data_IF_869623692720
#
_entry.id   IF_869623692720
#
_cell.length_a   1.000
_cell.length_b   1.000
_cell.length_c   1.000
_cell.angle_alpha   90.00
_cell.angle_beta   90.00
_cell.angle_gamma   90.00
#
_symmetry.space_group_name_H-M   'P 1'
#
loop_
_entity.id
_entity.type
_entity.pdbx_description
1 polymer ?
#
# COMPACT_ATOMS: atom_id res chain seq x y z
N UNK A 1 -5.92 -36.16 -42.26
CA UNK A 1 -6.64 -35.14 -41.91
C UNK A 1 -8.04 -35.56 -41.05
N UNK A 2 -9.29 -35.96 -41.89
CA UNK A 2 -10.38 -36.25 -40.72
C UNK A 2 -10.19 -37.41 -39.23
N UNK A 3 -9.49 -38.76 -39.59
CA UNK A 3 -8.95 -39.36 -38.64
C UNK A 3 -8.17 -39.05 -37.19
N UNK A 4 -7.48 -37.74 -37.72
CA UNK A 4 -6.48 -37.24 -36.61
C UNK A 4 -7.84 -36.13 -35.72
N UNK A 5 -8.87 -35.61 -36.30
CA UNK A 5 -9.61 -34.54 -35.70
C UNK A 5 -10.56 -35.20 -34.75
N UNK A 6 -10.80 -36.92 -35.28
CA UNK A 6 -11.62 -37.54 -34.50
C UNK A 6 -11.44 -38.88 -33.06
N UNK A 7 -10.07 -39.03 -33.53
CA UNK A 7 -9.08 -39.39 -32.59
C UNK A 7 -8.71 -38.06 -31.16
N UNK A 8 -8.41 -36.86 -32.00
CA UNK A 8 -8.53 -36.18 -30.94
C UNK A 8 -9.43 -35.71 -30.13
N UNK A 9 -10.99 -35.86 -30.75
CA UNK A 9 -11.74 -35.58 -30.31
C UNK A 9 -12.68 -36.66 -29.05
N UNK A 10 -11.98 -37.31 -29.64
CA UNK A 10 -12.33 -39.02 -28.49
C UNK A 10 -11.50 -38.84 -27.00
N UNK A 11 -10.08 -38.47 -27.24
CA UNK A 11 -9.52 -38.00 -26.03
C UNK A 11 -9.48 -37.05 -25.45
N UNK A 12 -10.50 -36.01 -26.26
CA UNK A 12 -10.32 -34.57 -25.46
C UNK A 12 -11.65 -34.34 -24.45
N UNK A 13 -12.42 -35.51 -24.40
CA UNK A 13 -13.64 -35.42 -23.35
C UNK A 13 -13.28 -36.51 -21.89
N UNK A 14 -12.30 -37.53 -22.35
CA UNK A 14 -12.05 -37.73 -21.27
C UNK A 14 -10.34 -37.18 -20.39
N UNK A 15 -9.76 -36.81 -21.34
CA UNK A 15 -8.63 -35.73 -20.91
C UNK A 15 -9.32 -34.04 -19.75
N UNK A 16 -10.51 -33.82 -20.44
CA UNK A 16 -11.05 -33.01 -19.71
C UNK A 16 -11.49 -33.43 -18.56
N UNK A 17 -12.36 -34.29 -18.13
CA UNK A 17 -12.89 -34.74 -17.06
C UNK A 17 -12.06 -35.55 -16.19
N UNK A 18 -10.92 -35.87 -16.26
CA UNK A 18 -9.89 -35.96 -15.51
C UNK A 18 -9.13 -34.86 -15.20
N UNK A 19 -9.04 -33.74 -15.85
CA UNK A 19 -8.59 -32.20 -15.47
C UNK A 19 -9.28 -31.66 -14.49
N UNK A 20 -11.07 -31.48 -14.81
CA UNK A 20 -11.85 -31.49 -14.37
C UNK A 20 -12.32 -31.90 -12.64
N UNK A 21 -11.92 -33.24 -12.97
CA UNK A 21 -11.95 -33.78 -11.53
C UNK A 21 -10.71 -33.92 -10.57
N UNK A 22 -9.04 -33.69 -11.20
CA UNK A 22 -8.03 -33.30 -10.83
C UNK A 22 -8.35 -31.66 -9.77
N UNK A 23 -8.72 -31.00 -10.85
CA UNK A 23 -8.68 -29.18 -10.55
C UNK A 23 -9.91 -28.96 -9.21
N UNK A 24 -10.81 -29.81 -9.61
CA UNK A 24 -11.80 -30.25 -8.31
C UNK A 24 -11.24 -30.96 -7.01
N UNK A 25 -10.56 -32.32 -7.13
CA UNK A 25 -10.33 -32.83 -6.02
C UNK A 25 -9.27 -31.71 -5.72
N UNK A 26 -8.12 -31.26 -5.80
CA UNK A 26 -7.61 -30.36 -5.83
C UNK A 26 -7.88 -28.89 -4.77
N UNK A 27 -8.94 -28.29 -5.50
CA UNK A 27 -9.70 -27.36 -5.12
C UNK A 27 -10.03 -28.04 -3.60
N UNK A 28 -11.03 -29.27 -3.28
CA UNK A 28 -11.55 -29.58 -2.16
C UNK A 28 -10.55 -29.96 -1.08
N UNK A 29 -9.50 -30.96 -1.33
CA UNK A 29 -8.12 -30.83 -0.79
C UNK A 29 -7.78 -30.05 0.01
N UNK A 30 -7.45 -28.67 -0.53
CA UNK A 30 -6.92 -27.76 -0.19
C UNK A 30 -7.84 -26.76 0.58
N UNK A 31 -9.05 -26.47 -0.04
CA UNK A 31 -9.92 -25.89 0.71
C UNK A 31 -10.40 -26.62 2.47
N UNK A 32 -10.25 -27.88 2.25
CA UNK A 32 -10.30 -28.43 3.54
C UNK A 32 -9.54 -28.08 4.37
N UNK A 33 -8.21 -27.95 3.73
CA UNK A 33 -6.93 -27.78 4.44
C UNK A 33 -7.28 -26.76 5.30
N UNK A 34 -7.74 -25.69 4.48
CA UNK A 34 -7.75 -23.78 4.94
C UNK A 34 -8.97 -24.09 6.20
N UNK A 35 -10.30 -24.70 5.52
CA UNK A 35 -10.93 -24.60 6.58
C UNK A 35 -11.09 -25.17 8.15
N UNK A 36 -10.39 -26.56 7.71
CA UNK A 36 -10.00 -27.68 9.04
C UNK A 36 -8.79 -26.23 10.18
N UNK A 37 -7.65 -25.85 9.35
CA UNK A 37 -7.05 -24.56 10.17
C UNK A 37 -7.54 -23.71 10.96
N UNK A 38 -8.14 -22.93 10.15
CA UNK A 38 -9.33 -21.96 10.61
C UNK A 38 -10.41 -22.48 12.26
N UNK A 39 -10.76 -23.87 12.02
CA UNK A 39 -11.41 -24.81 12.26
C UNK A 39 -11.08 -24.57 14.10
N UNK A 40 -9.52 -25.34 13.69
CA UNK A 40 -8.68 -25.40 15.21
C UNK A 40 -8.22 -23.65 16.13
N UNK A 41 -7.87 -22.82 14.97
CA UNK A 41 -7.68 -21.40 15.53
C UNK A 41 -8.66 -20.82 16.22
N UNK A 42 -9.93 -21.50 15.42
CA UNK A 42 -11.53 -20.41 16.42
C UNK A 42 -11.19 -21.73 17.88
N UNK A 43 -10.79 -22.91 17.90
CA UNK A 43 -11.10 -24.02 19.13
C UNK A 43 -9.96 -23.06 19.77
N UNK A 44 -8.63 -22.40 19.98
CA UNK A 44 -7.76 -22.09 19.90
C UNK A 44 -8.07 -20.71 20.59
N UNK A 45 -9.32 -19.92 20.59
CA UNK A 45 -9.69 -18.69 20.59
C UNK A 45 -9.40 -17.59 19.99
N UNK A 46 -8.77 -17.89 18.89
CA UNK A 46 -7.76 -16.84 17.92
C UNK A 46 -8.67 -15.97 17.39
N UNK A 47 -8.39 -14.55 17.41
CA UNK A 47 -9.03 -13.26 17.44
C UNK A 47 -9.16 -13.62 15.19
N UNK A 48 -10.30 -13.11 14.98
CA UNK A 48 -10.97 -13.39 13.86
C UNK A 48 -12.36 -13.09 13.55
N UNK A 49 -12.79 -12.11 12.39
CA UNK A 49 -14.09 -12.24 12.34
C UNK A 49 -15.16 -13.37 11.95
N UNK A 50 -16.20 -13.00 12.07
CA UNK A 50 -17.40 -14.07 11.97
C UNK A 50 -17.27 -14.94 10.85
N UNK A 51 -17.03 -16.46 11.34
CA UNK A 51 -16.18 -17.49 10.39
C UNK A 51 -17.08 -18.36 9.69
N UNK A 52 -17.79 -18.79 8.67
CA UNK A 52 -18.67 -19.27 8.24
C UNK A 52 -17.48 -20.62 7.43
N UNK A 53 -18.13 -22.39 8.21
CA UNK A 53 -17.43 -23.47 8.00
C UNK A 53 -16.75 -23.64 6.17
N UNK A 54 -17.74 -22.84 5.56
CA UNK A 54 -17.68 -23.44 4.15
C UNK A 54 -17.43 -22.54 3.29
N UNK A 55 -17.69 -20.92 3.18
CA UNK A 55 -16.98 -19.87 2.42
C UNK A 55 -15.86 -19.23 3.49
N UNK A 56 -15.96 -19.51 4.35
CA UNK A 56 -14.51 -18.85 5.67
C UNK A 56 -15.22 -17.16 5.98
N UNK A 57 -14.39 -16.17 5.30
CA UNK A 57 -14.85 -14.66 5.33
C UNK A 57 -15.25 -13.89 4.52
N UNK A 58 -15.33 -15.20 3.50
CA UNK A 58 -16.17 -13.95 2.15
C UNK A 58 -17.40 -14.11 2.44
N UNK A 59 -18.12 -14.32 3.54
CA UNK A 59 -19.96 -13.58 3.72
C UNK A 59 -19.02 -12.17 4.52
N UNK A 60 -18.23 -12.18 5.82
CA UNK A 60 -17.98 -11.14 6.32
C UNK A 60 -17.61 -9.75 5.50
N UNK A 61 -16.67 -9.99 3.90
CA UNK A 61 -16.75 -8.95 2.80
C UNK A 61 -18.08 -8.06 2.87
N UNK A 62 -18.51 -8.91 1.96
CA UNK A 62 -19.83 -7.68 1.47
C UNK A 62 -20.64 -6.57 2.23
N UNK A 63 -20.40 -6.75 3.42
CA UNK A 63 -20.86 -5.44 4.82
C UNK A 63 -20.13 -4.78 4.36
N UNK A 64 -18.58 -4.41 4.49
CA UNK A 64 -17.51 -3.53 4.33
C UNK A 64 -17.39 -3.71 2.97
N UNK A 65 -17.20 -3.96 2.01
CA UNK A 65 -17.35 -3.74 0.64
C UNK A 65 -18.24 -2.78 0.17
N UNK A 66 -19.35 -2.84 0.84
CA UNK A 66 -20.80 -1.76 0.45
C UNK A 66 -20.27 -0.08 0.94
N UNK A 67 -19.36 -0.22 1.93
CA UNK A 67 -18.81 0.61 2.70
C UNK A 67 -18.04 1.83 2.09
N UNK A 68 -17.42 0.97 0.89
CA UNK A 68 -16.51 1.60 0.29
C UNK A 68 -16.41 1.68 -0.82
N UNK A 69 -15.43 2.97 -1.84
CA UNK A 69 -16.14 2.68 -2.83
C UNK A 69 -15.35 1.45 -4.30
N UNK A 70 -15.88 1.34 -4.98
CA UNK A 70 -15.80 0.20 -5.98
C UNK A 70 -14.38 -0.02 -6.61
N UNK A 71 -13.51 1.06 -6.28
CA UNK A 71 -12.10 1.31 -6.99
C UNK A 71 -11.04 1.29 -6.08
N UNK A 72 -11.64 1.72 -4.71
CA UNK A 72 -10.82 1.69 -3.56
C UNK A 72 -9.21 0.70 -3.44
N UNK A 73 -8.20 0.88 -2.85
CA UNK A 73 -7.05 0.31 -3.16
C UNK A 73 -7.92 -1.46 -2.02
N UNK A 74 -7.43 -2.25 -2.35
CA UNK A 74 -7.07 -3.96 -1.39
C UNK A 74 -7.14 -3.71 -0.10
N UNK A 75 -6.15 -2.97 0.58
CA UNK A 75 -5.95 -2.23 1.95
C UNK A 75 -6.93 -2.21 2.68
N UNK A 76 -7.76 -1.20 1.73
CA UNK A 76 -8.90 -0.18 3.18
C UNK A 76 -9.97 -1.21 3.21
N UNK A 77 -10.47 -2.40 2.47
CA UNK A 77 -11.45 -3.10 3.07
C UNK A 77 -10.80 -3.95 3.83
N UNK A 78 -9.55 -4.37 4.34
CA UNK A 78 -9.07 -5.45 5.30
C UNK A 78 -8.55 -4.15 6.64
N UNK A 79 -8.35 -3.20 6.09
CA UNK A 79 -8.40 -1.90 7.75
C UNK A 79 -9.98 -2.06 8.04
N UNK A 80 -10.90 -1.85 6.98
CA UNK A 80 -12.32 -1.78 7.76
C UNK A 80 -12.66 -3.22 8.38
N UNK A 81 -12.34 -4.25 7.89
CA UNK A 81 -12.07 -5.73 9.06
C UNK A 81 -11.59 -5.28 9.30
N UNK A 82 -10.56 -5.10 9.77
CA UNK A 82 -9.33 -4.71 11.05
C UNK A 82 -10.50 -4.07 12.34
N UNK A 83 -11.30 -2.95 11.72
CA UNK A 83 -11.69 -1.91 12.60
C UNK A 83 -13.09 -2.17 13.25
N UNK A 84 -13.94 -3.44 12.18
CA UNK A 84 -14.94 -3.77 12.53
C UNK A 84 -15.05 -4.76 13.45
N UNK A 85 -13.70 -5.72 13.64
CA UNK A 85 -13.67 -6.83 14.17
C UNK A 85 -11.96 -6.22 15.41
N UNK A 86 -11.84 -4.96 15.81
CA UNK A 86 -10.83 -4.31 16.71
C UNK A 86 -11.11 -5.15 17.90
N UNK A 87 -9.68 -6.12 18.03
CA UNK A 87 -8.79 -7.01 19.45
C UNK A 87 -7.89 -5.91 19.76
N UNK A 88 -7.56 -6.45 20.95
CA UNK A 88 -6.72 -6.04 22.39
C UNK A 88 -5.69 -5.67 21.60
N UNK A 89 -5.45 -6.22 20.65
CA UNK A 89 -3.75 -6.44 20.12
C UNK A 89 -4.00 -6.07 18.78
N UNK A 90 -4.83 -5.68 17.54
CA UNK A 90 -5.23 -5.23 16.38
C UNK A 90 -4.44 -6.61 15.57
N UNK A 91 -4.91 -7.37 15.40
CA UNK A 91 -4.39 -8.25 14.90
C UNK A 91 -5.75 -9.55 14.46
N UNK A 92 -5.76 -9.96 13.58
CA UNK A 92 -6.87 -10.91 13.01
C UNK A 92 -5.92 -12.03 11.98
N UNK A 93 -6.62 -13.40 12.09
CA UNK A 93 -6.61 -14.20 11.22
C UNK A 93 -7.85 -14.44 9.87
N UNK A 94 -7.48 -14.05 9.14
CA UNK A 94 -8.58 -14.18 7.29
C UNK A 94 -8.38 -15.53 6.53
N UNK A 95 -9.39 -15.80 6.43
CA UNK A 95 -9.75 -17.31 5.45
C UNK A 95 -10.46 -16.63 4.08
N UNK A 96 -9.97 -16.75 3.19
CA UNK A 96 -10.42 -15.88 1.78
C UNK A 96 -9.70 -17.15 0.80
N UNK A 97 -10.49 -18.68 1.03
CA UNK A 97 -10.02 -19.64 0.12
C UNK A 97 -11.35 -19.73 -0.31
N UNK A 98 -11.37 -19.87 -1.93
CA UNK A 98 -10.19 -19.86 -2.56
C UNK A 98 -9.04 -19.12 -3.32
N UNK A 99 -9.68 -17.66 -2.83
CA UNK A 99 -8.57 -16.85 -3.55
C UNK A 99 -7.65 -16.17 -3.01
N UNK A 100 -7.37 -16.84 -1.97
CA UNK A 100 -6.19 -16.28 -0.98
C UNK A 100 -5.66 -17.49 -0.10
N UNK A 101 -4.19 -18.12 0.10
CA UNK A 101 -3.63 -18.83 1.23
C UNK A 101 -4.37 -18.12 2.65
N UNK A 102 -4.33 -18.83 3.80
CA UNK A 102 -4.70 -18.12 5.02
C UNK A 102 -3.96 -16.78 5.18
N UNK A 103 -4.06 -15.82 5.87
CA UNK A 103 -3.63 -14.57 6.81
C UNK A 103 -3.63 -14.49 7.69
N UNK A 104 -2.70 -14.03 8.57
CA UNK A 104 -2.71 -13.07 9.70
C UNK A 104 -2.10 -11.57 9.78
N UNK A 105 -3.30 -10.98 9.16
CA UNK A 105 -3.42 -9.62 9.16
C UNK A 105 -3.10 -8.31 10.20
N UNK A 106 -1.73 -7.95 10.72
CA UNK A 106 -1.44 -7.17 11.60
C UNK A 106 -1.72 -5.87 11.82
N UNK A 107 -2.07 -4.96 12.50
CA UNK A 107 -2.58 -3.71 12.83
C UNK A 107 -2.01 -3.30 13.98
N UNK A 108 -1.13 -3.37 14.55
CA UNK A 108 -0.65 -2.77 15.56
C UNK A 108 1.14 -2.50 15.51
N UNK A 109 1.39 -1.64 15.64
CA UNK A 109 2.69 -1.36 15.80
C UNK A 109 3.92 -2.51 16.71
N UNK A 110 3.61 -3.21 18.01
CA UNK A 110 4.59 -3.45 18.15
C UNK A 110 4.28 -5.13 17.43
N UNK A 111 3.62 -5.58 17.39
CA UNK A 111 3.55 -6.81 16.31
C UNK A 111 4.14 -6.44 15.22
N UNK A 112 3.99 -5.91 14.32
CA UNK A 112 4.15 -5.65 13.05
C UNK A 112 6.47 -5.07 12.98
N UNK A 113 6.46 -4.41 14.22
CA UNK A 113 8.40 -4.65 14.92
C UNK A 113 8.43 -6.09 15.22
N UNK A 114 8.05 -6.73 15.63
CA UNK A 114 8.27 -7.78 15.61
C UNK A 114 8.12 -8.74 14.16
N UNK A 115 7.32 -8.65 13.59
CA UNK A 115 7.48 -9.13 12.10
C UNK A 115 8.48 -9.08 11.42
N UNK A 116 9.07 -7.47 11.66
CA UNK A 116 10.23 -7.45 10.53
C UNK A 116 11.62 -7.09 11.54
N UNK A 117 11.42 -8.20 12.60
CA UNK A 117 12.79 -7.85 13.51
C UNK A 117 13.27 -9.10 13.04
N UNK A 118 15.28 -9.05 12.84
CA UNK A 118 15.82 -9.88 12.57
C UNK A 118 15.47 -11.07 13.22
N UNK A 119 15.17 -10.91 14.78
CA UNK A 119 15.14 -12.38 15.58
C UNK A 119 13.75 -13.45 15.08
N UNK A 120 12.67 -13.15 14.69
CA UNK A 120 11.99 -13.96 13.74
C UNK A 120 12.56 -14.47 12.11
N UNK A 121 13.15 -13.43 11.41
CA UNK A 121 14.03 -13.31 10.39
C UNK A 121 12.50 -14.04 9.24
N UNK A 122 11.55 -13.99 9.56
CA UNK A 122 10.65 -14.10 8.36
C UNK A 122 10.61 -14.49 7.27
N UNK A 123 10.54 -15.50 6.41
CA UNK A 123 10.72 -15.53 5.00
C UNK A 123 10.12 -14.98 3.96
N UNK A 124 10.56 -14.16 3.02
CA UNK A 124 9.47 -13.99 2.04
C UNK A 124 7.97 -14.56 1.64
N UNK A 125 6.67 -14.82 1.99
CA UNK A 125 5.82 -15.61 0.80
C UNK A 125 6.04 -16.28 -0.24
N UNK A 126 6.02 -17.49 -1.01
CA UNK A 126 5.91 -18.06 -1.78
C UNK A 126 4.96 -17.22 -2.99
N UNK A 127 3.85 -16.46 -2.52
CA UNK A 127 2.71 -16.08 -3.26
C UNK A 127 3.96 -14.60 -4.03
N UNK A 128 4.87 -14.40 -3.26
CA UNK A 128 5.19 -13.06 -4.15
C UNK A 128 5.85 -13.84 -5.18
N UNK A 129 6.84 -14.59 -5.70
CA UNK A 129 7.04 -15.20 -6.23
C UNK A 129 6.27 -15.29 -7.80
N UNK A 130 4.90 -16.22 -7.51
CA UNK A 130 3.93 -16.01 -8.65
C UNK A 130 3.67 -14.93 -9.17
N UNK A 131 3.80 -13.87 -8.39
CA UNK A 131 3.30 -11.86 -8.54
C UNK A 131 4.56 -11.43 -9.66
N UNK A 132 5.54 -11.66 -9.18
CA UNK A 132 6.90 -10.63 -9.46
C UNK A 132 7.80 -11.76 -10.75
N UNK A 133 7.45 -12.86 -10.66
CA UNK A 133 8.45 -13.78 -11.62
C UNK A 133 8.28 -13.06 -13.30
N UNK A 134 6.70 -12.78 -13.66
CA UNK A 134 6.35 -12.60 -14.77
C UNK A 134 6.82 -11.09 -15.02
N UNK A 135 7.15 -10.24 -14.14
CA UNK A 135 7.67 -8.65 -14.22
C UNK A 135 9.06 -8.64 -14.84
N UNK A 136 9.98 -9.89 -13.71
CA UNK A 136 11.41 -9.51 -13.35
C UNK A 136 11.92 -10.70 -13.84
N UNK A 137 11.39 -11.98 -14.75
CA UNK A 137 12.55 -12.46 -15.31
C UNK A 137 12.79 -13.79 -14.10
N UNK A 138 12.90 -13.49 -13.11
CA UNK A 138 13.22 -14.36 -11.67
C UNK A 138 13.44 -13.97 -10.75
N UNK A 139 14.27 -14.70 -9.86
CA UNK A 139 14.28 -14.23 -8.41
C UNK A 139 15.23 -12.62 -8.66
N UNK A 140 14.71 -12.11 -7.61
CA UNK A 140 14.53 -10.74 -7.32
C UNK A 140 14.82 -9.90 -5.70
N UNK A 141 14.81 -8.63 -5.95
CA UNK A 141 14.82 -8.31 -4.22
C UNK A 141 13.70 -8.51 -3.53
N UNK A 142 12.36 -8.10 -4.14
CA UNK A 142 11.32 -8.43 -3.60
C UNK A 142 11.40 -10.11 -3.06
N UNK A 143 11.33 -10.87 -3.94
CA UNK A 143 11.05 -12.42 -3.91
C UNK A 143 12.39 -13.53 -2.97
N UNK A 144 13.81 -13.14 -2.91
CA UNK A 144 14.57 -13.59 -2.59
C UNK A 144 14.91 -13.47 -0.89
N UNK A 145 15.28 -14.06 -0.15
CA UNK A 145 15.60 -14.37 1.07
C UNK A 145 17.39 -14.81 1.63
N UNK A 146 17.50 -14.48 3.16
CA UNK A 146 18.84 -14.71 3.55
C UNK A 146 20.29 -14.52 2.88
N UNK A 147 21.08 -15.38 2.47
CA UNK A 147 22.09 -14.87 1.62
C UNK A 147 22.08 -13.87 -0.29
N UNK A 148 21.16 -14.60 -0.38
CA UNK A 148 20.68 -13.89 -1.58
C UNK A 148 20.49 -12.61 -1.50
N UNK A 149 19.34 -12.50 -0.51
CA UNK A 149 18.34 -11.09 -0.29
C UNK A 149 20.21 -9.96 -0.19
N UNK A 150 20.75 -10.36 0.70
CA UNK A 150 22.01 -9.61 1.16
C UNK A 150 23.06 -9.13 0.62
N UNK A 151 22.81 -10.52 -0.32
CA UNK A 151 24.14 -10.24 -1.68
C UNK A 151 23.23 -8.81 -2.93
N UNK A 152 21.79 -8.94 -3.32
CA UNK A 152 21.26 -8.49 -3.72
C UNK A 152 20.96 -6.89 -3.73
N UNK A 153 21.01 -6.99 -2.41
CA UNK A 153 20.73 -6.01 -1.34
C UNK A 153 22.49 -5.04 -1.31
N UNK A 154 23.05 -5.73 -1.25
CA UNK A 154 24.72 -4.66 -1.62
C UNK A 154 25.21 -4.55 -2.31
N UNK A 155 24.46 -4.91 -3.43
CA UNK A 155 24.92 -4.31 -5.35
C UNK A 155 23.86 -3.00 -5.11
N UNK A 156 22.81 -2.90 -4.78
CA UNK A 156 21.72 -2.41 -4.86
C UNK A 156 22.00 -1.34 -3.97
N UNK A 157 21.85 -0.77 -3.02
CA UNK A 157 22.90 0.13 -1.51
C UNK A 157 23.61 1.12 -2.09
N UNK A 158 24.66 0.73 -3.10
CA UNK A 158 25.64 2.10 -2.96
C UNK A 158 24.52 3.62 -4.01
N UNK A 159 24.00 2.84 -5.04
CA UNK A 159 23.11 3.82 -5.47
C UNK A 159 22.10 4.29 -4.84
N UNK A 160 21.36 4.00 -3.52
CA UNK A 160 21.01 4.80 -2.84
C UNK A 160 21.07 5.25 -1.70
N UNK A 161 22.73 5.31 -1.36
CA UNK A 161 23.71 6.26 -0.11
C UNK A 161 23.38 7.37 -0.63
N UNK A 162 23.21 8.15 0.69
CA UNK A 162 23.22 9.53 0.96
C UNK A 162 23.76 10.72 0.22
N UNK A 163 25.40 10.12 -0.06
CA UNK A 163 26.46 11.11 -1.05
C UNK A 163 25.98 10.89 -2.47
N UNK A 164 25.15 10.20 -2.75
CA UNK A 164 25.14 9.50 -3.60
C UNK A 164 23.26 10.82 -4.62
N UNK A 165 22.69 10.22 -3.64
CA UNK A 165 21.54 11.16 -3.59
C UNK A 165 22.03 12.82 -3.79
N UNK A 166 22.61 12.98 -2.83
CA UNK A 166 22.99 14.53 -2.45
C UNK A 166 23.39 15.08 -4.36
N UNK A 167 24.39 14.47 -4.93
CA UNK A 167 24.64 14.31 -6.33
C UNK A 167 23.66 14.37 -7.42
N UNK A 168 22.59 13.65 -7.31
CA UNK A 168 21.54 14.14 -8.13
C UNK A 168 20.76 14.92 -7.83
N UNK A 169 20.86 16.07 -6.54
CA UNK A 169 19.84 17.06 -6.17
C UNK A 169 19.55 18.20 -7.47
N UNK A 170 20.52 17.98 -8.01
CA UNK A 170 20.33 19.69 -9.27
C UNK A 170 19.77 19.27 -10.88
N UNK A 171 19.91 17.40 -10.52
CA UNK A 171 18.53 16.80 -11.73
C UNK A 171 17.41 17.27 -10.88
N UNK A 172 16.82 16.74 -10.03
CA UNK A 172 16.25 16.15 -9.43
C UNK A 172 15.18 18.23 -9.08
N UNK A 173 15.84 18.94 -9.13
CA UNK A 173 15.58 20.29 -9.03
C UNK A 173 15.26 21.05 -10.41
N UNK A 174 15.80 20.29 -11.54
CA UNK A 174 15.60 20.86 -13.00
C UNK A 174 14.34 19.86 -13.12
N UNK A 175 13.95 18.79 -13.06
CA UNK A 175 13.21 17.99 -13.29
C UNK A 175 11.99 18.68 -12.86
N UNK A 176 11.86 18.92 -11.14
CA UNK A 176 10.82 19.99 -10.59
C UNK A 176 10.68 21.03 -11.17
N UNK A 177 11.51 21.67 -12.00
CA UNK A 177 11.18 23.24 -12.40
C UNK A 177 9.81 23.04 -13.90
N UNK A 178 10.67 21.70 -14.05
CA UNK A 178 9.64 21.51 -15.52
C UNK A 178 8.31 21.33 -15.24
N UNK A 179 8.04 20.63 -14.05
CA UNK A 179 6.73 20.05 -13.23
C UNK A 179 6.03 21.47 -12.62
N UNK A 180 6.99 22.54 -12.62
CA UNK A 180 6.30 24.00 -11.72
C UNK A 180 5.85 24.62 -13.43
N UNK A 181 6.80 24.71 -14.29
CA UNK A 181 6.14 25.06 -15.58
C UNK A 181 5.08 24.96 -16.23
N UNK A 182 4.73 23.51 -15.87
CA UNK A 182 3.23 23.08 -16.58
C UNK A 182 2.08 23.47 -15.61
N UNK A 183 2.24 23.58 -14.23
CA UNK A 183 1.63 24.46 -13.55
C UNK A 183 1.43 25.66 -13.57
N UNK A 184 2.54 26.36 -14.01
CA UNK A 184 2.57 28.30 -14.51
C UNK A 184 1.35 28.02 -15.46
N UNK A 185 1.60 26.82 -17.19
CA UNK A 185 0.43 26.83 -17.69
C UNK A 185 -1.33 26.46 -17.66
N UNK A 186 -1.16 25.61 -16.22
CA UNK A 186 -2.41 25.46 -15.99
C UNK A 186 -3.35 27.07 -14.86
N UNK A 187 -2.11 27.28 -14.30
CA UNK A 187 -2.73 28.30 -13.35
C UNK A 187 -3.05 29.84 -14.19
N UNK A 188 -2.29 29.96 -16.03
CA UNK A 188 -2.94 30.75 -16.72
C UNK A 188 -4.04 30.47 -17.19
N UNK A 189 -4.39 29.22 -17.77
CA UNK A 189 -5.85 29.04 -18.02
C UNK A 189 -6.70 28.99 -17.10
N UNK A 190 -6.56 28.60 -15.62
CA UNK A 190 -7.58 28.25 -14.62
C UNK A 190 -8.79 27.52 -15.01
N UNK A 191 -8.33 26.81 -15.64
CA UNK A 191 -9.45 25.57 -16.34
C UNK A 191 -9.22 24.22 -15.17
N UNK A 192 -10.02 23.54 -14.74
CA UNK A 192 -9.91 22.00 -14.23
C UNK A 192 -9.31 21.45 -14.93
N UNK A 193 -8.44 20.62 -14.52
CA UNK A 193 -7.23 19.00 -14.92
C UNK A 193 -6.88 18.37 -13.91
N UNK A 194 -6.53 17.24 -14.48
CA UNK A 194 -6.41 16.09 -13.37
C UNK A 194 -4.45 16.46 -13.00
N UNK A 195 -4.55 16.35 -11.67
CA UNK A 195 -3.46 16.36 -11.19
C UNK A 195 -2.43 15.13 -11.43
N UNK A 196 -2.96 14.29 -11.03
CA UNK A 196 -2.20 13.03 -11.30
C UNK A 196 -1.87 13.07 -12.77
N UNK A 197 -2.86 13.20 -13.87
CA UNK A 197 -2.52 13.23 -15.39
C UNK A 197 -1.14 13.98 -15.19
N UNK A 198 -1.33 15.27 -14.49
CA UNK A 198 0.30 16.34 -14.68
C UNK A 198 1.42 15.46 -14.03
N UNK A 199 1.47 14.90 -12.85
CA UNK A 199 2.65 14.67 -11.80
C UNK A 199 2.56 13.21 -12.81
N UNK A 200 2.23 12.28 -13.57
CA UNK A 200 2.44 10.88 -14.29
C UNK A 200 2.38 11.17 -15.90
N UNK A 201 2.51 12.04 -16.39
CA UNK A 201 2.58 12.64 -17.97
C UNK A 201 4.00 13.67 -17.90
N UNK A 202 4.54 14.10 -17.23
CA UNK A 202 5.66 15.13 -17.26
C UNK A 202 6.38 13.96 -17.67
N UNK A 203 6.50 12.76 -17.55
CA UNK A 203 7.23 11.13 -17.51
C UNK A 203 7.06 10.71 -19.01
N UNK A 204 5.57 10.57 -19.70
CA UNK A 204 4.95 10.67 -21.02
C UNK A 204 5.86 10.92 -22.20
N UNK A 205 6.04 13.05 -21.90
CA UNK A 205 6.34 13.57 -22.83
C UNK A 205 7.98 12.98 -22.89
N UNK A 206 8.73 12.53 -22.11
CA UNK A 206 10.17 11.65 -22.04
C UNK A 206 10.61 10.31 -22.37
N UNK A 207 9.74 9.91 -22.50
CA UNK A 207 10.06 8.19 -22.93
C UNK A 207 11.04 7.55 -21.91
N UNK A 208 11.19 7.82 -20.82
CA UNK A 208 11.61 7.44 -19.51
C UNK A 208 10.42 6.59 -18.81
N UNK A 209 10.75 5.54 -18.55
CA UNK A 209 10.19 4.70 -17.54
C UNK A 209 9.65 5.19 -16.20
N UNK A 210 8.72 4.68 -15.78
CA UNK A 210 7.49 5.77 -14.46
C UNK A 210 8.71 5.71 -13.26
N UNK A 211 9.26 6.68 -12.63
CA UNK A 211 9.51 6.99 -11.39
C UNK A 211 9.00 5.94 -10.37
N UNK A 212 9.71 5.67 -9.48
CA UNK A 212 8.98 4.26 -8.16
C UNK A 212 8.10 5.35 -7.29
N UNK A 213 7.13 5.11 -7.22
CA UNK A 213 6.24 5.02 -6.11
C UNK A 213 6.09 6.56 -5.29
N UNK A 214 6.98 7.39 -5.07
CA UNK A 214 7.33 8.77 -4.33
C UNK A 214 5.96 9.87 -4.96
N UNK A 215 5.74 10.00 -6.09
CA UNK A 215 5.14 11.11 -7.12
C UNK A 215 3.61 10.89 -7.01
N UNK A 216 3.34 9.22 -6.48
CA UNK A 216 1.56 9.34 -6.34
C UNK A 216 1.22 10.05 -4.79
N UNK A 217 2.92 9.79 -4.13
CA UNK A 217 2.34 10.28 -2.36
C UNK A 217 1.82 12.13 -2.37
N UNK A 218 2.62 13.17 -3.30
CA UNK A 218 2.39 14.56 -3.51
C UNK A 218 1.02 14.59 -3.92
N UNK A 219 0.24 13.87 -4.73
CA UNK A 219 -1.32 14.19 -4.71
C UNK A 219 -1.91 14.07 -3.43
N UNK A 220 -1.84 13.19 -3.24
CA UNK A 220 -2.54 12.52 -1.64
C UNK A 220 -1.65 13.50 -0.44
N UNK A 221 -0.71 14.24 -0.15
CA UNK A 221 -0.37 15.13 0.41
C UNK A 221 -0.50 16.58 -0.16
N UNK A 222 -0.74 16.89 -1.20
CA UNK A 222 -1.44 18.17 -1.28
C UNK A 222 -2.89 18.19 -1.18
N UNK A 223 -3.85 16.96 -1.15
CA UNK A 223 -5.04 17.18 -0.40
C UNK A 223 -4.90 17.39 1.43
N UNK A 224 -3.88 16.63 1.91
CA UNK A 224 -4.05 16.89 3.35
C UNK A 224 -3.34 18.64 3.11
N UNK A 225 -2.56 18.78 3.04
CA UNK A 225 -2.34 20.26 2.86
C UNK A 225 -2.80 21.32 2.67
N UNK A 226 -4.03 21.26 1.46
CA UNK A 226 -5.27 21.84 1.73
C UNK A 226 -6.32 21.90 2.66
N UNK A 227 -6.34 20.68 2.82
CA UNK A 227 -7.58 20.40 4.01
C UNK A 227 -6.83 20.71 5.85
N UNK A 228 -6.23 21.11 5.66
CA UNK A 228 -5.49 21.61 7.12
C UNK A 228 -4.43 22.83 6.77
N UNK A 229 -5.08 24.24 6.66
CA UNK A 229 -4.09 25.58 5.94
C UNK A 229 -2.86 26.05 7.31
N UNK A 230 -3.36 24.98 8.54
CA UNK A 230 -2.12 25.71 9.51
C UNK A 230 -1.31 24.99 9.43
N UNK A 231 -1.39 23.55 9.06
CA UNK A 231 0.39 22.48 8.77
C UNK A 231 0.81 22.91 7.19
N UNK A 232 0.04 23.65 6.10
CA UNK A 232 0.72 24.39 5.36
C UNK A 232 1.33 25.54 5.84
N UNK A 233 0.94 25.98 6.69
CA UNK A 233 1.55 27.76 7.23
C UNK A 233 2.52 27.23 7.81
N UNK A 234 2.66 26.13 8.81
CA UNK A 234 4.29 25.64 9.64
C UNK A 234 5.06 24.80 8.34
N UNK A 235 4.64 24.17 7.67
CA UNK A 235 5.28 23.83 6.78
C UNK A 235 6.34 24.72 6.27
N UNK A 236 5.25 25.91 5.46
CA UNK A 236 6.33 26.89 5.31
C UNK A 236 7.52 27.96 6.31
N UNK A 237 6.95 27.85 7.65
CA UNK A 237 7.59 28.72 8.69
C UNK A 237 8.76 27.51 9.08
N UNK A 238 8.30 26.22 8.81
CA UNK A 238 9.89 25.36 9.66
C UNK A 238 10.42 25.38 8.44
N UNK A 239 10.32 25.60 7.17
CA UNK A 239 10.89 25.88 5.99
C UNK A 239 12.02 26.71 6.32
N UNK A 240 11.78 27.99 6.67
CA UNK A 240 12.59 28.98 7.01
C UNK A 240 13.11 29.25 8.19
N UNK A 241 12.72 27.89 9.08
CA UNK A 241 14.07 27.86 10.37
C UNK A 241 14.66 26.02 10.35
N UNK A 242 15.63 25.96 9.58
CA UNK A 242 16.29 24.59 10.05
C UNK A 242 17.02 24.65 11.17
N UNK A 243 16.34 23.40 11.91
CA UNK A 243 17.30 23.54 12.99
C UNK A 243 17.28 22.42 13.88
N UNK A 244 17.71 21.14 14.49
CA UNK A 244 17.93 20.16 15.70
C UNK A 244 17.38 19.57 16.54
N UNK A 245 17.32 18.41 16.48
CA UNK A 245 17.63 16.55 17.07
C UNK A 245 16.07 16.69 17.74
N UNK A 246 16.51 14.84 17.89
CA UNK A 246 15.37 13.72 18.72
C UNK A 246 14.13 13.45 18.42
N UNK A 247 14.39 12.22 17.98
CA UNK A 247 13.63 10.73 18.92
C UNK A 247 12.32 10.37 18.62
N UNK A 248 11.48 9.77 16.99
CA UNK A 248 10.57 8.86 16.95
C UNK A 248 10.94 7.51 15.90
N UNK A 249 10.54 6.69 15.93
CA UNK A 249 10.60 5.61 15.15
C UNK A 249 10.09 5.99 13.68
N UNK A 250 10.57 5.72 12.75
CA UNK A 250 10.24 5.60 11.79
C UNK A 250 8.94 5.10 11.08
N UNK A 251 8.44 4.73 9.81
CA UNK A 251 7.07 3.93 9.58
C UNK A 251 7.27 2.83 9.42
N UNK A 252 6.84 1.74 10.15
CA UNK A 252 7.42 0.45 10.21
C UNK A 252 7.20 0.12 8.30
N UNK A 253 8.38 -0.60 7.56
CA UNK A 253 8.24 -0.66 6.00
C UNK A 253 6.95 -2.37 6.45
N UNK A 254 6.71 -2.44 4.81
CA UNK A 254 5.36 -3.48 4.54
C UNK A 254 6.06 -4.66 4.98
N UNK A 255 6.06 -5.17 5.74
CA UNK A 255 6.59 -6.83 6.13
C UNK A 255 5.15 -7.26 5.43
N UNK A 256 5.42 -8.51 4.44
CA UNK A 256 4.97 -9.31 4.05
C UNK A 256 5.60 -10.24 4.51
N UNK A 257 5.66 -11.44 5.54
CA UNK A 257 6.46 -12.55 5.85
C UNK A 257 5.15 -13.88 5.91
N UNK A 258 6.17 -15.01 5.39
CA UNK A 258 5.48 -16.62 5.89
C UNK A 258 5.92 -17.49 6.77
N UNK A 259 4.67 -17.45 7.95
CA UNK A 259 4.45 -18.05 8.99
C UNK A 259 5.34 -19.33 9.51
N UNK A 260 6.06 -19.50 10.46
CA UNK A 260 7.16 -20.90 10.94
C UNK A 260 6.28 -21.10 11.67
N UNK A 261 6.68 -23.47 11.63
CA UNK A 261 6.56 -24.07 12.51
C UNK A 261 6.85 -23.09 13.53
N UNK A 262 6.06 -23.49 14.87
CA UNK A 262 6.90 -23.17 16.46
C UNK A 262 7.21 -21.60 16.98
N UNK A 263 6.73 -20.77 16.03
CA UNK A 263 6.78 -19.17 15.63
C UNK A 263 5.62 -18.70 15.88
N UNK A 264 5.59 -17.84 17.13
CA UNK A 264 4.44 -17.29 17.33
C UNK A 264 4.58 -15.84 17.21
N UNK A 265 3.71 -14.89 16.81
CA UNK A 265 3.71 -13.18 17.53
C UNK A 265 3.57 -13.56 19.28
N UNK A 266 3.85 -12.43 19.67
CA UNK A 266 3.08 -12.31 21.13
C UNK A 266 2.92 -11.04 21.23
N UNK A 267 1.72 -10.92 21.47
CA UNK A 267 0.57 -9.26 21.70
C UNK A 267 0.94 -9.27 23.41
N UNK A 268 0.16 -8.29 23.24
CA UNK A 268 -0.20 -7.67 25.08
C UNK A 268 -0.20 -8.61 25.54
N UNK A 269 -0.43 -9.05 27.29
CA UNK A 269 -0.67 -9.89 27.94
C UNK A 269 -0.02 -11.01 27.62
N UNK A 270 0.92 -10.97 27.54
CA UNK A 270 1.09 -12.79 26.89
C UNK A 270 0.70 -13.23 25.94
N UNK A 271 -0.53 -13.16 25.56
CA UNK A 271 -1.33 -13.41 24.07
C UNK A 271 -0.11 -14.29 23.15
N UNK A 272 0.00 -15.10 22.81
CA UNK A 272 0.71 -15.99 21.73
C UNK A 272 -0.14 -15.62 20.25
N UNK A 273 0.10 -15.84 19.57
CA UNK A 273 -0.89 -15.51 17.76
C UNK A 273 0.31 -17.17 16.86
N UNK A 274 0.23 -17.86 16.96
CA UNK A 274 0.58 -18.88 15.76
C UNK A 274 0.56 -18.72 14.49
N UNK A 275 2.37 -18.53 14.00
CA UNK A 275 2.46 -17.99 12.83
C UNK A 275 1.96 -19.40 11.75
N UNK A 276 2.50 -20.02 11.83
CA UNK A 276 2.63 -21.67 11.42
C UNK A 276 1.54 -21.66 10.03
N UNK A 277 1.53 -21.67 8.63
CA UNK A 277 0.58 -22.13 7.70
C UNK A 277 -0.29 -20.59 7.40
N UNK A 278 0.06 -19.67 7.95
CA UNK A 278 -0.56 -18.23 7.06
C UNK A 278 0.65 -17.53 6.57
N UNK A 279 -0.15 -16.91 5.72
CA UNK A 279 1.18 -15.37 5.07
C UNK A 279 0.68 -13.94 5.72
N UNK A 280 1.57 -13.72 6.78
CA UNK A 280 2.13 -12.79 7.62
C UNK A 280 1.66 -11.03 7.09
N UNK A 281 0.57 -10.34 7.40
CA UNK A 281 0.53 -8.89 6.42
C UNK A 281 0.34 -8.09 7.61
N UNK A 282 1.29 -7.13 7.71
CA UNK A 282 1.68 -6.05 8.19
C UNK A 282 0.66 -5.05 7.30
N UNK A 283 -0.49 -4.58 7.77
CA UNK A 283 -1.65 -3.51 7.18
C UNK A 283 -1.05 -2.09 7.67
N UNK A 284 -0.13 -1.57 6.55
CA UNK A 284 0.16 0.29 6.71
C UNK A 284 -1.03 1.06 7.58
N UNK A 285 -1.63 1.05 6.82
CA UNK A 285 -2.87 1.56 6.81
C UNK A 285 -3.76 1.66 8.32
N UNK A 286 -4.17 0.26 8.53
CA UNK A 286 -4.45 -0.57 10.04
C UNK A 286 -3.29 0.33 11.27
N UNK A 287 -2.02 -0.06 11.06
CA UNK A 287 -0.93 0.50 12.08
C UNK A 287 -0.55 2.07 12.12
N UNK A 288 -1.13 2.45 10.60
CA UNK A 288 -0.82 4.18 11.20
C UNK A 288 -2.07 4.73 11.63
N UNK A 289 -3.25 4.43 10.97
CA UNK A 289 -4.42 4.96 11.23
C UNK A 289 -5.36 4.24 12.89
N UNK A 290 -4.30 3.35 13.54
CA UNK A 290 -4.83 2.71 14.67
C UNK A 290 -5.35 4.06 16.01
N UNK A 291 -6.20 4.21 16.44
CA UNK A 291 -6.47 5.13 17.60
C UNK A 291 -6.08 4.93 18.73
N UNK A 292 -5.69 3.79 19.21
CA UNK A 292 -5.16 3.11 20.39
C UNK A 292 -3.60 3.46 20.21
N UNK A 293 -3.21 3.99 19.45
CA UNK A 293 -1.34 4.16 19.37
C UNK A 293 -1.24 5.48 19.34
N UNK A 294 -2.02 5.97 18.12
CA UNK A 294 -1.70 7.57 17.62
C UNK A 294 -2.99 8.16 18.16
N UNK A 295 -2.93 9.46 18.60
CA UNK A 295 -4.24 10.37 19.24
C UNK A 295 -4.24 10.73 18.15
N UNK A 296 -5.67 10.95 17.74
CA UNK A 296 -6.06 11.76 16.57
C UNK A 296 -5.78 10.91 14.87
N UNK A 297 -5.81 9.71 15.00
CA UNK A 297 -4.66 8.90 14.21
C UNK A 297 -5.11 9.37 12.64
N UNK A 298 -6.90 9.69 12.36
CA UNK A 298 -7.35 10.03 10.90
C UNK A 298 -7.24 11.26 10.62
N UNK A 299 -6.33 12.21 11.76
CA UNK A 299 -6.59 13.66 11.15
C UNK A 299 -5.13 14.04 10.98
N UNK A 300 -4.69 14.28 9.96
CA UNK A 300 -3.71 14.48 9.49
C UNK A 300 -2.99 15.66 10.99
N UNK A 301 -1.86 15.55 11.17
CA UNK A 301 -0.80 16.21 11.87
C UNK A 301 0.50 16.07 11.81
N UNK A 302 1.20 16.86 10.93
CA UNK A 302 2.66 17.41 10.09
C UNK A 302 3.56 17.16 11.54
N UNK A 303 2.71 17.71 13.02
CA UNK A 303 3.47 17.68 13.72
C UNK A 303 3.98 16.49 14.55
N UNK A 304 3.28 15.58 14.42
CA UNK A 304 3.11 13.96 14.76
C UNK A 304 4.89 13.43 14.72
N UNK A 305 5.48 13.75 13.25
CA UNK A 305 6.53 13.58 13.09
C UNK A 305 7.58 14.42 13.01
N UNK A 306 7.09 15.69 13.26
CA UNK A 306 8.14 16.75 13.98
C UNK A 306 8.76 16.52 14.87
N UNK A 307 9.98 15.48 14.48
CA UNK A 307 11.69 15.44 15.17
C UNK A 307 12.13 15.81 14.22
N UNK A 308 13.42 16.72 14.70
CA UNK A 308 14.26 17.31 14.41
C UNK A 308 15.83 16.11 14.01
N UNK A 309 15.48 15.08 13.95
CA UNK A 309 16.64 14.45 13.66
C UNK A 309 16.48 13.48 12.25
N UNK A 310 16.96 13.81 10.76
CA UNK A 310 16.75 13.09 9.97
C UNK A 310 17.30 11.45 10.34
N UNK A 311 16.31 10.41 10.39
CA UNK A 311 16.79 9.00 10.52
C UNK A 311 16.91 8.55 8.40
N UNK A 312 18.39 8.87 8.19
CA UNK A 312 18.77 8.22 7.07
C UNK A 312 18.59 6.75 6.72
N UNK A 313 16.97 6.32 6.63
CA UNK A 313 16.96 4.89 5.90
C UNK A 313 17.71 5.22 4.25
N UNK A 314 18.86 5.10 4.08
CA UNK A 314 18.98 5.20 2.57
C UNK A 314 18.46 4.95 1.56
N UNK A 315 16.96 4.16 1.29
CA UNK A 315 16.83 4.06 0.22
C UNK A 315 15.41 5.16 -0.19
N UNK A 316 14.35 5.46 1.07
CA UNK A 316 13.77 6.90 1.12
C UNK A 316 14.49 8.08 0.72
N UNK A 317 15.25 8.02 0.95
CA UNK A 317 15.91 9.26 0.48
C UNK A 317 15.90 9.99 -0.74
N UNK A 318 15.87 9.19 -1.98
CA UNK A 318 16.03 10.03 -3.07
C UNK A 318 14.45 10.62 -3.32
N UNK A 319 13.62 9.13 -3.31
CA UNK A 319 11.90 9.89 -3.07
C UNK A 319 11.97 10.86 -2.37
N UNK A 320 11.88 10.81 -0.88
CA UNK A 320 11.80 12.26 -0.25
C UNK A 320 12.85 13.49 -0.68
N UNK A 321 13.52 13.17 -0.96
CA UNK A 321 14.47 14.57 -1.74
C UNK A 321 13.82 15.12 -2.77
N UNK A 322 13.11 13.94 -3.76
CA UNK A 322 12.18 14.09 -4.71
C UNK A 322 10.97 15.25 -4.60
N UNK A 323 10.47 14.23 -3.60
CA UNK A 323 9.46 14.97 -2.88
C UNK A 323 8.92 16.06 -2.12
N UNK A 324 10.01 16.71 -1.40
CA UNK A 324 10.24 18.09 -0.61
C UNK A 324 10.83 18.90 -1.78
N UNK A 325 11.80 18.57 -2.77
CA UNK A 325 11.79 19.89 -3.63
C UNK A 325 10.82 19.92 -4.40
N UNK A 326 10.07 19.12 -5.04
CA UNK A 326 8.81 19.41 -6.07
C UNK A 326 7.67 20.10 -5.26
N UNK A 327 7.31 20.28 -3.97
CA UNK A 327 6.56 20.82 -3.02
C UNK A 327 7.06 21.88 -2.67
N UNK A 328 8.23 22.35 -2.15
CA UNK A 328 8.73 23.20 -1.69
C UNK A 328 8.75 24.62 -2.89
N UNK A 329 8.96 23.61 -4.03
CA UNK A 329 8.90 24.84 -5.72
C UNK A 329 7.23 25.08 -6.08
N UNK A 330 6.55 24.40 -5.64
CA UNK A 330 4.91 23.95 -6.06
C UNK A 330 4.15 24.81 -4.64
N UNK A 331 4.55 24.70 -3.98
CA UNK A 331 3.59 25.57 -2.42
C UNK A 331 3.88 26.95 -2.33
N UNK A 332 5.38 27.40 -2.81
CA UNK A 332 5.61 28.75 -2.77
C UNK A 332 5.14 29.64 -3.80
N UNK A 333 4.47 29.18 -4.43
CA UNK A 333 4.51 29.31 -6.19
C UNK A 333 2.98 29.85 -6.28
N UNK A 334 2.24 28.34 -6.11
CA UNK A 334 0.84 27.83 -5.92
C UNK A 334 -0.35 28.10 -5.01
N UNK A 335 -1.35 28.30 -5.45
CA UNK A 335 -2.48 27.75 -4.28
C UNK A 335 -2.99 26.67 -5.57
N UNK A 336 -3.52 25.76 -5.10
CA UNK A 336 -3.82 24.41 -6.03
C UNK A 336 -5.17 24.31 -5.11
N UNK A 337 -6.31 24.49 -5.66
CA UNK A 337 -7.39 23.64 -5.02
C UNK A 337 -7.91 22.60 -5.69
N UNK A 338 -8.81 21.14 -5.05
CA UNK A 338 -9.55 20.22 -5.43
C UNK A 338 -11.10 20.61 -5.75
N UNK A 339 -11.42 20.26 -6.65
CA UNK A 339 -12.80 20.51 -7.57
C UNK A 339 -13.39 19.46 -7.71
N UNK A 340 -13.29 18.35 -6.68
CA UNK A 340 -14.33 17.15 -6.58
C UNK A 340 -15.67 17.31 -6.39
N UNK A 341 -16.36 18.26 -5.91
CA UNK A 341 -17.78 18.96 -6.15
C UNK A 341 -18.12 18.92 -7.43
N UNK A 342 -17.46 20.33 -8.01
CA UNK A 342 -17.95 20.57 -9.69
C UNK A 342 -17.58 18.93 -10.46
N UNK A 343 -16.35 18.41 -10.21
CA UNK A 343 -16.10 17.06 -10.73
C UNK A 343 -17.34 16.22 -10.49
N UNK A 344 -17.46 15.58 -9.46
CA UNK A 344 -18.69 14.78 -9.25
C UNK A 344 -20.39 15.35 -9.83
N UNK A 345 -20.54 16.59 -9.84
CA UNK A 345 -21.80 17.31 -10.43
C UNK A 345 -22.07 17.26 -12.09
N UNK A 346 -20.65 17.46 -13.14
CA UNK A 346 -20.34 16.69 -14.03
C UNK A 346 -20.20 15.21 -14.37
N UNK A 347 -20.08 14.71 -13.28
CA UNK A 347 -19.91 13.09 -13.62
C UNK A 347 -20.56 12.40 -12.24
N UNK A 348 -21.85 12.61 -12.42
CA UNK A 348 -22.80 11.37 -11.38
C UNK A 348 -22.75 10.36 -11.80
N UNK A 349 -21.80 9.50 -10.42
CA UNK A 349 -21.60 8.17 -10.03
C UNK A 349 -22.35 7.73 -8.93
N UNK A 350 -23.15 6.92 -9.11
CA UNK A 350 -24.05 6.06 -7.69
C UNK A 350 -23.04 5.68 -6.76
N UNK A 351 -23.30 5.56 -5.63
CA UNK A 351 -22.70 4.88 -4.30
C UNK A 351 -21.06 5.59 -3.54
N UNK A 352 -20.78 4.84 -2.97
CA UNK A 352 -19.82 5.70 -2.05
C UNK A 352 -18.62 5.93 -2.77
N UNK A 353 -18.49 7.34 -2.21
CA UNK A 353 -17.09 8.35 -3.08
C UNK A 353 -16.38 8.76 -1.78
N UNK A 354 -16.37 7.89 -0.56
CA UNK A 354 -15.16 8.73 0.47
C UNK A 354 -14.92 7.42 1.05
N UNK A 355 -13.57 7.31 1.65
CA UNK A 355 -13.06 6.52 2.04
C UNK A 355 -12.88 7.15 3.10
N UNK A 356 -12.44 6.60 4.56
CA UNK A 356 -12.63 6.97 5.78
C UNK A 356 -12.95 8.87 5.62
N UNK A 357 -13.78 9.17 5.13
CA UNK A 357 -14.47 10.54 4.69
C UNK A 357 -13.65 11.59 4.41
N UNK A 358 -12.56 10.94 3.21
CA UNK A 358 -11.95 11.75 2.55
C UNK A 358 -11.93 11.47 0.80
N UNK A 359 -12.74 12.25 0.14
CA UNK A 359 -13.00 12.33 -1.79
C UNK A 359 -11.61 11.86 -1.76
N UNK A 360 -10.59 12.35 -2.12
CA UNK A 360 -8.70 11.73 -2.33
C UNK A 360 -8.66 10.56 -1.68
N UNK A 361 -9.19 9.43 -2.06
CA UNK A 361 -8.74 8.05 -2.07
C UNK A 361 -8.14 7.40 -2.91
N UNK A 362 -6.99 6.43 -2.90
CA UNK A 362 -6.28 5.88 -3.46
C UNK A 362 -7.27 4.56 -4.12
N UNK A 363 -7.01 4.47 -5.77
CA UNK A 363 -7.48 3.55 -6.03
C UNK A 363 -6.43 2.56 -6.39
N UNK A 364 -7.17 0.90 -7.21
CA UNK A 364 -7.00 -0.10 -7.53
C UNK A 364 -5.98 0.38 -8.58
N UNK A 365 -6.53 1.31 -9.73
CA UNK A 365 -5.13 1.31 -10.92
C UNK A 365 -3.56 1.14 -10.18
N UNK A 366 -3.12 0.58 -10.72
CA UNK A 366 -1.87 0.23 -9.94
C UNK A 366 -0.95 1.55 -9.13
N UNK A 367 0.32 1.59 -8.38
CA UNK A 367 0.66 2.72 -8.15
C UNK A 367 0.07 3.91 -7.18
N UNK A 368 -1.39 3.37 -7.06
CA UNK A 368 -2.19 4.31 -5.80
C UNK A 368 -2.63 5.24 -6.47
N UNK A 369 -3.35 5.62 -7.36
CA UNK A 369 -3.16 7.29 -8.42
C UNK A 369 -4.60 7.37 -6.99
N UNK A 370 -4.33 8.82 -7.23
CA UNK A 370 -5.82 9.56 -6.50
C UNK A 370 -7.26 9.02 -7.21
N UNK A 371 -8.31 8.76 -6.69
CA UNK A 371 -9.82 8.48 -7.63
C UNK A 371 -9.60 10.12 -8.03
N UNK A 372 -10.16 9.60 -9.08
CA UNK A 372 -10.64 10.70 -10.55
C UNK A 372 -9.42 11.45 -11.08
N UNK A 373 -8.13 11.32 -10.69
CA UNK A 373 -7.06 11.47 -11.36
C UNK A 373 -7.15 12.98 -10.28
N UNK A 374 -7.26 13.20 -8.86
CA UNK A 374 -7.46 14.44 -8.39
C UNK A 374 -7.47 16.06 -9.22
N UNK A 375 -8.96 15.96 -9.47
CA UNK A 375 -9.17 17.39 -10.31
C UNK A 375 -9.21 18.63 -8.95
N UNK A 376 -8.10 19.53 -10.01
CA UNK A 376 -7.77 20.56 -9.83
C UNK A 376 -7.90 21.80 -9.99
N UNK A 377 -8.34 23.00 -10.01
CA UNK A 377 -7.31 24.25 -10.30
C UNK A 377 -6.37 25.10 -9.51
N UNK A 378 -5.30 25.35 -10.75
CA UNK A 378 -4.10 26.28 -9.98
C UNK A 378 -4.38 27.67 -10.26
N UNK A 379 -3.57 28.36 -8.95
CA UNK A 379 -4.03 29.68 -9.31
C UNK A 379 -2.25 29.76 -8.62
N UNK A 380 -1.97 31.54 -9.35
CA UNK A 380 -0.60 32.07 -8.85
C UNK A 380 -1.00 32.34 -7.26
N UNK A 381 0.23 32.24 -6.49
CA UNK A 381 0.16 33.03 -4.97
C UNK A 381 -0.16 34.26 -5.43
N UNK A 382 -0.42 35.34 -4.00
CA UNK A 382 -0.50 36.81 -4.70
C UNK A 382 0.35 37.37 -3.44
#
# INVERSE_FOLDING_TARGET
MAGIVELALEHAAPAFLVAFTTVLAYAAVKGYRARRFFYRLRQQGMPMPPWNPILGYLLALPPIIKTLPGDTQQPDAFEALCKAHETDNSIIYVDMWPFADPMLVVGSPPLAAQVCSPELDLPKPPILRRFFSPLAGGENLFTANGAEWKRSRALFNPGFSAAYVLQRTAHVVAEARVYVDVLREHARRGAVFSLDDVTSAAWRIRRRPPPPVAWHVLDNEWNLLQAHPAALAQIRAEHDAVGGDQGSAPPVPAGLGHGLPGVSLVGAHGNRYPTAGTNIWVLHSAVQRNARYWAGAHGFRPERWLSSATSDSGDDTLALLEIKITLVLATREFDVRHTYDEWDALHPAAGVKHVNGERAYQTMAGGGHPADGYPCRVSLRA
#
